data_IF_425527534739
#
_entry.id   IF_425527534739
#
_cell.length_a   1.000
_cell.length_b   1.000
_cell.length_c   1.000
_cell.angle_alpha   90.00
_cell.angle_beta   90.00
_cell.angle_gamma   90.00
#
_symmetry.space_group_name_H-M   'P 1'
#
loop_
_entity.id
_entity.type
_entity.pdbx_description
1 polymer ?
#
# COMPACT_ATOMS: atom_id res chain seq x y z
N UNK A 1 -0.54 3.12 1.81
CA UNK A 1 -0.48 4.69 1.62
C UNK A 1 -0.65 5.02 0.31
N UNK A 2 -0.14 4.47 -1.00
CA UNK A 2 0.88 4.96 -2.20
C UNK A 2 -1.02 4.53 -3.11
N UNK A 3 -2.16 4.23 -2.90
CA UNK A 3 -3.35 3.92 -3.60
C UNK A 3 -4.27 5.25 -3.03
N UNK A 4 -4.26 5.58 -1.95
CA UNK A 4 -4.82 6.90 -0.99
C UNK A 4 -4.17 7.67 -1.66
N UNK A 5 -3.12 7.92 -1.60
CA UNK A 5 -2.16 9.34 -2.31
C UNK A 5 -2.27 9.42 -3.50
N UNK A 6 -2.37 8.38 -4.65
CA UNK A 6 -2.36 8.52 -6.02
C UNK A 6 -3.67 8.91 -6.00
N UNK A 7 -4.91 8.18 -5.74
CA UNK A 7 -6.32 8.80 -6.30
C UNK A 7 -6.79 10.07 -5.72
N UNK A 8 -6.17 10.62 -4.53
CA UNK A 8 -6.07 12.27 -4.27
C UNK A 8 -5.73 13.13 -4.98
N UNK A 9 -4.40 12.55 -5.33
CA UNK A 9 -3.96 13.83 -6.42
C UNK A 9 -4.81 13.45 -7.63
N UNK A 10 -5.08 12.41 -7.91
CA UNK A 10 -6.16 12.42 -9.33
C UNK A 10 -7.31 13.12 -9.12
N UNK A 11 -7.80 12.90 -7.89
CA UNK A 11 -9.46 13.87 -7.57
C UNK A 11 -9.41 15.13 -7.78
N UNK A 12 -7.85 15.59 -7.51
CA UNK A 12 -7.79 17.30 -7.18
C UNK A 12 -7.21 17.93 -9.02
N UNK A 13 -6.23 16.37 -9.63
CA UNK A 13 -5.89 17.08 -10.88
C UNK A 13 -7.27 17.12 -11.80
N UNK A 14 -8.31 16.19 -11.76
CA UNK A 14 -9.23 16.14 -12.32
C UNK A 14 -10.13 17.19 -12.21
N UNK A 15 -10.51 17.58 -10.79
CA UNK A 15 -11.61 18.56 -10.79
C UNK A 15 -10.96 20.20 -9.99
N UNK A 16 -10.15 20.24 -9.81
CA UNK A 16 -9.06 21.74 -9.50
C UNK A 16 -9.64 22.26 -11.11
N UNK A 17 -10.44 23.76 -10.50
CA UNK A 17 -11.05 24.60 -11.64
C UNK A 17 -10.27 26.22 -11.31
N UNK A 18 -9.03 26.33 -10.04
CA UNK A 18 -7.87 27.12 -10.58
C UNK A 18 -7.26 27.34 -11.23
N UNK A 19 -6.34 28.51 -11.29
CA UNK A 19 -5.61 28.65 -11.85
C UNK A 19 -4.10 27.35 -11.98
N UNK A 20 -3.74 27.13 -13.17
CA UNK A 20 -3.02 25.91 -13.25
C UNK A 20 -1.81 26.36 -13.73
N UNK A 21 -1.68 27.39 -13.86
CA UNK A 21 -0.36 28.24 -14.44
C UNK A 21 0.99 28.47 -13.47
N UNK A 22 0.28 29.15 -12.36
CA UNK A 22 1.17 28.66 -11.06
C UNK A 22 2.06 28.00 -11.35
N UNK A 23 3.58 28.33 -10.46
CA UNK A 23 4.43 27.03 -9.68
C UNK A 23 4.32 26.01 -9.33
N UNK A 24 3.34 26.71 -8.43
CA UNK A 24 2.94 25.73 -6.96
C UNK A 24 1.64 24.73 -7.76
N UNK A 25 0.91 24.74 -8.72
CA UNK A 25 0.37 24.07 -9.37
C UNK A 25 1.20 23.18 -10.23
N UNK A 26 1.77 23.62 -11.39
CA UNK A 26 3.09 22.43 -11.85
C UNK A 26 4.14 21.90 -10.86
N UNK A 27 4.22 22.33 -10.13
CA UNK A 27 5.07 21.46 -8.62
C UNK A 27 3.99 20.48 -8.47
N UNK A 28 2.69 20.48 -8.08
CA UNK A 28 1.75 19.33 -7.96
C UNK A 28 1.65 18.29 -9.26
N UNK A 29 1.08 19.07 -10.03
CA UNK A 29 1.03 18.04 -11.35
C UNK A 29 2.67 17.28 -11.67
N UNK A 30 3.57 18.22 -11.53
CA UNK A 30 5.01 17.28 -11.60
C UNK A 30 4.65 16.01 -10.18
N UNK A 31 4.80 16.42 -8.89
CA UNK A 31 4.47 14.88 -8.35
C UNK A 31 3.50 13.91 -8.94
N UNK A 32 2.20 14.46 -9.00
CA UNK A 32 1.61 13.00 -9.12
C UNK A 32 2.29 12.58 -10.63
N UNK A 33 2.81 12.97 -11.79
CA UNK A 33 3.66 12.13 -12.72
C UNK A 33 4.45 11.16 -12.26
N UNK A 34 5.32 11.95 -11.14
CA UNK A 34 6.56 11.20 -10.25
C UNK A 34 5.48 9.92 -9.81
N UNK A 35 4.33 10.04 -9.04
CA UNK A 35 3.57 9.36 -8.35
C UNK A 35 3.00 8.32 -9.39
N UNK A 36 2.62 8.61 -10.46
CA UNK A 36 2.06 7.52 -11.90
C UNK A 36 3.33 6.73 -12.26
N UNK A 37 4.53 6.96 -12.19
CA UNK A 37 5.66 6.70 -13.61
C UNK A 37 6.17 5.47 -12.33
N UNK A 38 6.13 5.86 -11.10
CA UNK A 38 6.90 5.31 -9.84
C UNK A 38 5.62 3.76 -9.31
N UNK A 39 4.40 3.96 -9.48
CA UNK A 39 3.39 3.36 -9.55
C UNK A 39 3.39 3.55 -7.40
N UNK A 40 3.58 4.97 -6.94
CA UNK A 40 4.04 4.93 -5.70
C UNK A 40 4.23 6.06 -5.70
N UNK A 41 4.99 6.87 -3.99
CA UNK A 41 5.63 7.51 -3.26
C UNK A 41 6.81 7.70 -3.60
N UNK A 42 7.79 6.41 -4.03
CA UNK A 42 8.87 6.26 -3.84
C UNK A 42 9.67 6.42 -5.12
N UNK A 43 10.77 7.12 -5.65
CA UNK A 43 11.63 6.60 -6.63
C UNK A 43 11.85 4.93 -6.82
N UNK A 44 11.73 4.37 -7.97
CA UNK A 44 11.54 3.14 -8.57
C UNK A 44 12.82 2.44 -8.38
N UNK A 45 14.28 3.18 -8.31
CA UNK A 45 15.88 2.69 -8.41
C UNK A 45 16.42 2.91 -6.91
N UNK A 46 15.82 4.74 -6.67
CA UNK A 46 16.69 4.83 -5.20
C UNK A 46 16.19 4.24 -3.94
N UNK A 47 14.61 4.14 -3.93
CA UNK A 47 13.47 3.11 -3.05
C UNK A 47 13.57 5.20 -1.96
N UNK A 48 13.85 6.10 -2.01
CA UNK A 48 13.68 7.53 -1.83
C UNK A 48 12.36 7.78 -2.00
N UNK A 49 11.50 8.50 -0.83
CA UNK A 49 10.64 8.92 -1.04
C UNK A 49 10.90 10.59 -2.14
N UNK A 50 9.56 10.60 -2.69
CA UNK A 50 9.75 12.10 -3.41
C UNK A 50 9.23 13.06 -2.19
N UNK A 51 10.20 13.79 -2.60
CA UNK A 51 9.95 15.47 -1.79
C UNK A 51 8.78 16.41 -2.82
N UNK A 52 7.90 16.75 -2.12
CA UNK A 52 7.16 17.70 -3.20
C UNK A 52 7.68 19.22 -3.15
N UNK A 53 7.82 19.70 -4.44
CA UNK A 53 8.28 21.26 -4.10
C UNK A 53 7.13 22.10 -4.42
N UNK A 54 5.88 21.59 -3.66
CA UNK A 54 4.97 22.84 -3.47
C UNK A 54 4.45 22.70 -2.07
N UNK A 55 3.85 23.89 -1.59
CA UNK A 55 3.32 23.78 0.05
C UNK A 55 2.57 22.90 0.71
N UNK A 56 2.54 22.61 1.69
CA UNK A 56 1.51 22.06 2.51
C UNK A 56 0.26 22.31 2.33
N UNK A 57 0.12 23.79 2.79
CA UNK A 57 -0.75 24.79 2.78
C UNK A 57 -1.71 24.74 1.50
N UNK A 58 -0.82 24.95 0.36
CA UNK A 58 -1.01 25.06 -1.17
C UNK A 58 -1.70 23.89 -1.45
N UNK A 59 -1.37 22.67 -1.24
CA UNK A 59 -2.40 21.33 -1.18
C UNK A 59 -3.28 20.95 -0.33
N UNK A 60 -3.35 21.70 0.70
CA UNK A 60 -4.72 22.14 1.60
C UNK A 60 -5.55 22.61 0.90
N UNK A 61 -5.47 24.09 0.53
CA UNK A 61 -6.39 24.77 -0.16
C UNK A 61 -7.04 24.51 -1.14
N UNK A 62 -6.36 23.90 -2.38
CA UNK A 62 -6.93 23.21 -3.17
C UNK A 62 -7.61 21.87 -3.22
N UNK A 63 -7.06 21.17 -2.20
CA UNK A 63 -8.33 20.08 -2.01
C UNK A 63 -9.49 20.09 -1.10
N UNK A 64 -9.41 21.47 -0.46
CA UNK A 64 -10.16 22.19 0.18
C UNK A 64 -11.43 23.03 -0.50
N UNK A 65 -10.76 23.37 -1.95
CA UNK A 65 -11.73 24.32 -2.88
C UNK A 65 -12.76 23.20 -4.11
N UNK A 66 -11.95 21.99 -3.78
CA UNK A 66 -12.98 20.79 -4.57
C UNK A 66 -13.97 20.23 -3.65
N UNK A 67 -15.22 19.91 -4.07
CA UNK A 67 -16.33 19.48 -3.34
C UNK A 67 -16.40 18.00 -2.61
N UNK A 68 -16.60 17.99 -1.35
CA UNK A 68 -15.81 16.65 -0.99
C UNK A 68 -16.65 15.77 -1.20
N UNK A 69 -18.20 15.46 -2.34
CA UNK A 69 -18.26 14.76 -2.79
C UNK A 69 -17.50 14.00 -3.84
N UNK A 70 -16.78 14.86 -4.60
CA UNK A 70 -15.62 14.21 -5.36
C UNK A 70 -14.72 12.87 -5.09
N UNK A 71 -14.09 13.43 -3.63
CA UNK A 71 -13.18 12.64 -3.20
C UNK A 71 -13.87 11.12 -2.54
N UNK A 72 -15.13 11.29 -2.50
CA UNK A 72 -15.84 10.10 -1.80
C UNK A 72 -15.36 9.86 -0.23
N UNK A 73 -16.42 9.10 0.36
CA UNK A 73 -16.18 8.76 1.85
C UNK A 73 -14.93 7.93 2.37
N UNK A 74 -14.46 7.26 1.74
CA UNK A 74 -12.88 6.49 1.68
C UNK A 74 -12.03 7.44 1.57
N UNK A 75 -11.70 8.25 1.02
CA UNK A 75 -10.72 9.66 0.34
C UNK A 75 -10.59 10.48 1.45
N UNK A 76 -11.89 10.95 2.03
CA UNK A 76 -12.30 11.75 2.87
C UNK A 76 -11.81 11.19 4.20
N UNK A 77 -12.31 10.72 4.40
CA UNK A 77 -11.96 9.70 6.17
C UNK A 77 -9.99 9.00 6.06
N UNK A 78 -9.64 9.50 4.85
CA UNK A 78 -7.63 9.34 4.58
C UNK A 78 -7.45 10.47 4.45
N UNK A 79 -7.83 11.92 4.42
CA UNK A 79 -7.03 12.35 4.33
C UNK A 79 -6.15 13.41 4.95
N UNK A 80 -6.03 12.74 6.63
CA UNK A 80 -4.92 12.87 7.20
C UNK A 80 -3.61 11.88 7.08
N UNK A 81 -4.11 10.91 6.41
CA UNK A 81 -3.09 9.77 6.24
C UNK A 81 -2.56 10.60 4.93
N UNK A 82 -3.22 10.99 3.89
CA UNK A 82 -2.40 11.34 2.59
C UNK A 82 -1.68 12.13 2.60
N UNK A 83 -1.93 13.45 3.61
CA UNK A 83 -1.56 14.82 3.96
C UNK A 83 0.14 14.25 4.65
N UNK A 84 0.11 13.69 5.50
CA UNK A 84 0.65 12.87 6.75
C UNK A 84 1.91 11.97 5.63
N UNK A 85 1.60 11.19 4.88
CA UNK A 85 2.47 10.32 3.73
C UNK A 85 3.20 11.41 2.32
N UNK A 86 1.93 12.63 2.21
CA UNK A 86 3.31 13.34 1.22
C UNK A 86 3.96 14.67 2.05
N UNK A 87 3.37 14.88 3.28
CA UNK A 87 4.74 16.03 3.97
C UNK A 87 5.27 15.51 4.93
N UNK A 88 5.11 14.62 5.80
CA UNK A 88 6.21 13.98 6.87
C UNK A 88 7.60 13.47 6.29
N UNK A 89 8.34 13.78 6.09
CA UNK A 89 9.37 13.40 5.57
C UNK A 89 10.36 12.14 6.22
N UNK A 90 9.61 12.01 7.38
CA UNK A 90 10.48 10.31 7.98
C UNK A 90 9.44 8.93 7.99
N UNK A 91 8.23 9.36 7.66
CA UNK A 91 7.09 8.59 7.75
C UNK A 91 6.95 8.12 6.03
N UNK A 92 7.44 7.01 6.18
CA UNK A 92 7.84 5.85 4.57
C UNK A 92 8.77 6.51 3.81
N UNK A 93 9.92 7.14 4.72
CA UNK A 93 11.39 7.53 4.20
C UNK A 93 11.69 7.00 3.13
N UNK A 94 12.25 4.98 2.95
CA UNK A 94 12.17 4.58 1.97
C UNK A 94 11.24 3.39 1.77
N UNK A 95 11.35 2.66 0.73
CA UNK A 95 10.44 2.02 0.43
C UNK A 95 11.13 0.81 1.31
N UNK A 96 12.24 0.53 0.79
CA UNK A 96 13.04 -0.71 1.04
C UNK A 96 14.35 -0.36 1.82
N UNK A 97 14.37 -0.65 2.81
CA UNK A 97 16.05 0.41 3.68
C UNK A 97 16.48 -1.41 4.11
N UNK A 98 17.80 -2.22 3.39
CA UNK A 98 18.95 -3.02 3.37
C UNK A 98 20.22 -2.14 3.79
N UNK A 99 19.99 -0.92 4.40
CA UNK A 99 21.35 -0.55 4.94
C UNK A 99 21.84 -1.64 6.30
N UNK A 100 23.31 -2.04 6.61
CA UNK A 100 23.66 -2.80 7.33
C UNK A 100 23.47 -2.06 8.69
N UNK A 101 23.20 -2.75 9.91
CA UNK A 101 22.97 -1.98 11.01
C UNK A 101 21.64 -1.81 11.45
N UNK A 102 20.75 -1.87 10.50
CA UNK A 102 19.09 -1.33 10.59
C UNK A 102 18.21 -2.31 10.48
N UNK A 103 17.16 -2.09 10.95
CA UNK A 103 15.98 -3.02 10.61
C UNK A 103 15.04 -2.75 9.71
N UNK A 104 14.91 -4.08 8.90
CA UNK A 104 14.67 -3.75 7.85
C UNK A 104 13.42 -3.67 7.60
N UNK A 105 12.47 -4.28 8.77
CA UNK A 105 10.89 -4.29 8.39
C UNK A 105 10.73 -2.54 9.10
N UNK A 106 10.94 -2.53 10.18
CA UNK A 106 10.51 -0.96 11.06
C UNK A 106 11.12 0.04 10.38
N UNK A 107 12.21 0.19 9.06
CA UNK A 107 12.61 1.04 8.84
C UNK A 107 12.31 1.34 7.38
N UNK A 108 11.51 0.43 6.63
CA UNK A 108 10.98 0.47 5.20
C UNK A 108 9.84 0.42 5.12
N UNK A 109 9.28 0.98 4.21
CA UNK A 109 7.73 1.41 4.02
C UNK A 109 6.97 0.05 3.54
N UNK A 110 6.31 -0.68 3.97
CA UNK A 110 5.74 -1.39 3.71
C UNK A 110 4.00 -2.15 4.55
N UNK A 111 3.52 -2.80 3.99
CA UNK A 111 2.35 -3.33 3.71
C UNK A 111 2.18 -4.46 5.03
N UNK A 112 2.85 -5.39 4.81
CA UNK A 112 3.19 -7.03 5.50
C UNK A 112 2.92 -6.77 6.91
N UNK A 113 3.81 -5.62 7.83
CA UNK A 113 4.29 -5.68 9.07
C UNK A 113 3.41 -4.55 9.77
N UNK A 114 3.26 -4.80 10.67
CA UNK A 114 2.84 -4.18 11.96
C UNK A 114 2.87 -4.28 13.45
N UNK A 115 4.01 -2.83 14.06
CA UNK A 115 4.28 -3.07 15.46
C UNK A 115 5.39 -4.52 16.03
N UNK A 116 5.95 -5.15 14.57
CA UNK A 116 6.75 -6.20 14.66
C UNK A 116 8.02 -5.77 13.89
N UNK A 117 9.31 -6.24 14.51
CA UNK A 117 10.73 -6.06 14.41
C UNK A 117 11.16 -6.94 13.49
N UNK A 118 12.62 -6.80 12.73
CA UNK A 118 12.49 -8.01 12.11
C UNK A 118 12.88 -9.41 12.97
N UNK A 119 13.56 -9.07 14.03
CA UNK A 119 14.47 -10.32 14.80
C UNK A 119 12.77 -10.91 14.84
N UNK A 120 11.59 -10.21 15.29
CA UNK A 120 10.16 -10.77 15.79
C UNK A 120 9.58 -11.53 14.42
N UNK A 121 9.96 -11.24 14.05
CA UNK A 121 9.01 -11.98 12.09
C UNK A 121 9.58 -12.98 11.64
N UNK A 122 11.56 -13.00 12.32
CA UNK A 122 12.20 -13.89 11.81
C UNK A 122 11.72 -15.25 12.21
N UNK A 123 11.77 -14.77 14.20
CA UNK A 123 11.15 -15.75 15.02
C UNK A 123 9.86 -16.43 14.62
N UNK A 124 8.31 -15.76 14.59
CA UNK A 124 7.71 -16.10 14.54
C UNK A 124 7.57 -17.13 13.44
N UNK A 125 8.13 -16.67 12.06
CA UNK A 125 8.02 -17.68 10.87
C UNK A 125 9.10 -18.87 10.66
N UNK A 126 10.18 -18.58 11.85
CA UNK A 126 10.68 -19.74 11.76
C UNK A 126 9.82 -20.47 13.13
N UNK A 127 9.24 -20.52 13.87
CA UNK A 127 8.62 -21.56 14.55
C UNK A 127 7.14 -22.00 13.95
N UNK A 128 7.10 -21.48 12.65
CA UNK A 128 6.19 -22.66 11.72
C UNK A 128 6.70 -23.02 10.96
N UNK A 129 8.27 -23.15 10.14
CA UNK A 129 8.80 -23.80 9.81
C UNK A 129 9.01 -25.55 10.00
N UNK A 130 8.87 -26.76 9.41
CA UNK A 130 9.16 -27.97 9.79
C UNK A 130 10.87 -28.17 8.86
N UNK A 131 11.61 -28.01 9.45
CA UNK A 131 13.28 -28.52 9.43
C UNK A 131 13.45 -29.92 8.90
N UNK A 132 12.69 -30.64 8.73
CA UNK A 132 12.29 -31.94 7.74
C UNK A 132 11.75 -31.88 6.71
N UNK A 133 11.38 -31.04 6.31
CA UNK A 133 10.10 -30.81 5.36
C UNK A 133 11.57 -30.33 3.86
N UNK A 134 11.79 -31.45 3.05
CA UNK A 134 12.91 -31.17 1.58
C UNK A 134 11.80 -30.18 0.89
N UNK A 135 10.30 -29.49 0.92
CA UNK A 135 10.07 -28.67 -0.28
C UNK A 135 9.24 -27.51 1.20
N UNK A 136 9.93 -26.47 1.66
CA UNK A 136 9.47 -25.73 2.84
C UNK A 136 8.46 -24.99 1.93
N UNK A 137 7.24 -24.62 2.20
CA UNK A 137 6.05 -23.92 2.06
C UNK A 137 6.91 -22.14 2.87
N UNK A 138 6.62 -21.06 1.48
CA UNK A 138 6.80 -19.99 2.00
C UNK A 138 5.72 -19.25 2.87
N UNK A 139 5.79 -18.57 3.85
CA UNK A 139 5.20 -18.01 4.96
C UNK A 139 4.86 -16.73 4.40
N UNK A 140 3.62 -15.98 5.03
CA UNK A 140 3.93 -14.27 5.05
C UNK A 140 3.71 -13.67 3.88
N UNK A 141 3.64 -14.71 2.82
CA UNK A 141 2.98 -13.96 1.50
C UNK A 141 1.38 -13.59 1.24
N UNK A 142 0.36 -13.91 1.86
CA UNK A 142 -0.76 -13.60 1.53
C UNK A 142 -1.21 -13.06 2.58
N UNK A 143 -0.27 -12.65 4.25
CA UNK A 143 -0.80 -12.00 5.59
C UNK A 143 -0.68 -10.92 5.61
N UNK A 144 -0.80 -9.96 6.85
CA UNK A 144 0.11 -8.98 7.12
C UNK A 144 0.09 -9.56 9.08
N UNK A 145 1.73 -10.03 9.54
CA UNK A 145 1.58 -10.35 10.51
C UNK A 145 1.96 -8.59 11.40
N UNK A 146 1.21 -8.82 12.98
CA UNK A 146 0.43 -7.35 13.53
C UNK A 146 0.98 -8.32 15.20
N UNK A 147 1.23 -6.93 15.35
CA UNK A 147 1.65 -7.03 16.91
C UNK A 147 0.83 -6.25 17.73
N UNK A 148 -0.37 -6.95 18.64
CA UNK A 148 -1.15 -6.11 18.98
C UNK A 148 -0.98 -5.55 20.59
N UNK A 149 -1.74 -5.02 21.31
CA UNK A 149 -1.19 -3.67 22.26
C UNK A 149 -1.11 -4.72 23.28
N UNK A 150 -1.30 -6.04 23.62
CA UNK A 150 -1.01 -6.97 24.60
C UNK A 150 0.45 -7.43 24.34
N UNK A 151 0.91 -7.72 23.11
CA UNK A 151 2.02 -7.70 22.75
C UNK A 151 1.89 -9.66 21.64
N UNK A 152 0.79 -9.38 21.91
CA UNK A 152 0.36 -10.90 21.02
C UNK A 152 0.98 -10.71 19.52
N UNK A 153 1.74 -11.70 19.30
CA UNK A 153 2.07 -11.79 17.15
C UNK A 153 1.14 -12.36 16.83
N UNK A 154 0.73 -12.19 15.53
CA UNK A 154 -0.17 -12.71 14.91
C UNK A 154 -0.41 -12.21 13.29
N UNK A 155 -0.89 -12.98 12.79
CA UNK A 155 -1.07 -13.40 10.80
C UNK A 155 -2.31 -12.76 10.91
N UNK A 156 -2.84 -11.46 10.18
CA UNK A 156 -4.25 -11.59 9.67
C UNK A 156 -3.80 -12.03 7.84
N UNK A 157 -4.89 -13.09 8.09
CA UNK A 157 -4.59 -13.83 6.47
C UNK A 157 -5.83 -13.05 5.59
N UNK A 158 -5.35 -13.11 4.34
CA UNK A 158 -5.82 -12.47 2.97
C UNK A 158 -6.54 -13.72 2.86
N UNK A 159 -7.81 -13.62 3.38
CA UNK A 159 -8.81 -14.43 2.71
C UNK A 159 -10.55 -14.38 2.49
N UNK A 160 -11.10 -14.65 2.14
CA UNK A 160 -12.76 -15.30 2.69
C UNK A 160 -12.92 -15.25 4.31
N UNK A 161 -13.56 -14.13 4.94
CA UNK A 161 -14.05 -13.58 5.93
C UNK A 161 -12.96 -13.26 6.74
N UNK A 162 -11.57 -13.20 5.86
CA UNK A 162 -10.31 -12.46 6.57
C UNK A 162 -10.36 -10.81 5.97
N UNK A 163 -8.90 -10.71 5.65
CA UNK A 163 -8.19 -9.48 5.53
C UNK A 163 -8.60 -9.21 3.96
N UNK A 164 -9.18 -8.23 3.78
CA UNK A 164 -9.64 -7.90 1.85
C UNK A 164 -11.02 -9.12 1.87
N UNK A 165 -11.77 -9.69 2.51
CA UNK A 165 -12.68 -10.47 2.30
C UNK A 165 -13.53 -10.27 0.78
N UNK A 166 -14.45 -8.83 0.71
CA UNK A 166 -15.16 -7.72 -0.01
C UNK A 166 -13.80 -8.22 -1.68
N UNK A 167 -13.23 -8.34 -1.59
CA UNK A 167 -12.82 -8.28 -2.81
C UNK A 167 -12.23 -9.99 -3.52
N UNK A 168 -11.76 -10.80 -2.29
CA UNK A 168 -11.23 -11.98 -2.57
C UNK A 168 -12.34 -12.71 -2.90
N UNK A 169 -13.59 -12.58 -2.12
CA UNK A 169 -14.89 -13.00 -2.89
C UNK A 169 -15.32 -13.07 -4.46
N UNK A 170 -15.39 -11.48 -4.72
CA UNK A 170 -15.47 -11.41 -6.19
C UNK A 170 -13.87 -12.18 -6.55
N UNK A 171 -13.03 -12.31 -6.58
CA UNK A 171 -11.53 -13.60 -7.16
C UNK A 171 -12.28 -14.55 -7.25
N UNK A 172 -12.95 -14.71 -6.05
CA UNK A 172 -13.62 -16.76 -5.85
C UNK A 172 -14.17 -16.81 -7.30
N UNK A 173 -15.28 -15.65 -7.13
CA UNK A 173 -16.57 -15.68 -7.76
C UNK A 173 -16.20 -15.97 -9.10
N UNK A 174 -15.53 -15.46 -9.78
CA UNK A 174 -15.02 -15.15 -10.86
C UNK A 174 -14.00 -16.46 -11.38
N UNK A 175 -13.30 -16.97 -10.57
CA UNK A 175 -12.74 -18.13 -10.92
C UNK A 175 -13.86 -19.65 -10.75
N UNK A 176 -14.53 -19.40 -9.87
CA UNK A 176 -15.39 -20.72 -9.87
C UNK A 176 -16.25 -20.58 -11.49
N UNK A 177 -16.78 -19.42 -11.95
CA UNK A 177 -16.98 -19.23 -13.37
C UNK A 177 -15.97 -19.39 -14.47
N UNK A 178 -14.86 -19.21 -14.27
CA UNK A 178 -13.49 -19.62 -15.48
C UNK A 178 -13.68 -21.20 -14.96
N UNK A 179 -13.83 -21.56 -14.12
CA UNK A 179 -13.74 -23.35 -14.40
C UNK A 179 -15.10 -24.07 -14.92
N UNK A 180 -16.22 -22.99 -14.65
CA UNK A 180 -17.22 -23.66 -15.48
C UNK A 180 -17.00 -23.69 -16.73
N UNK A 181 -16.40 -23.22 -17.42
CA UNK A 181 -15.82 -22.87 -19.07
C UNK A 181 -13.86 -23.27 -19.60
N UNK A 182 -13.31 -23.58 -18.46
CA UNK A 182 -12.34 -24.47 -18.57
C UNK A 182 -12.07 -25.61 -18.92
N UNK A 183 -11.44 -25.80 -20.13
CA UNK A 183 -11.19 -27.23 -20.67
C UNK A 183 -10.28 -27.80 -19.89
N UNK A 184 -10.03 -29.31 -19.10
CA UNK A 184 -8.99 -30.07 -18.90
C UNK A 184 -7.74 -29.94 -19.67
N UNK A 185 -6.13 -29.67 -18.79
CA UNK A 185 -6.24 -29.45 -17.25
C UNK A 185 -6.27 -28.32 -16.29
N UNK A 186 -6.78 -27.04 -17.72
CA UNK A 186 -7.37 -25.67 -16.31
C UNK A 186 -8.15 -25.73 -15.80
N UNK A 187 -8.90 -26.60 -15.85
CA UNK A 187 -10.14 -26.55 -15.33
C UNK A 187 -9.63 -27.21 -13.46
N UNK A 188 -9.19 -28.22 -13.78
CA UNK A 188 -8.52 -28.94 -12.17
C UNK A 188 -7.46 -28.24 -11.28
N UNK A 189 -6.70 -27.13 -12.43
CA UNK A 189 -5.84 -26.55 -11.89
C UNK A 189 -6.51 -24.81 -10.85
N UNK A 190 -7.78 -24.41 -11.75
CA UNK A 190 -8.46 -23.42 -11.43
C UNK A 190 -9.69 -23.97 -9.62
N UNK A 191 -9.40 -24.97 -9.77
CA UNK A 191 -10.61 -25.97 -8.90
C UNK A 191 -9.28 -26.09 -7.44
N UNK A 192 -8.34 -26.31 -7.64
CA UNK A 192 -7.23 -26.25 -6.91
C UNK A 192 -6.79 -25.19 -5.62
#
# INVERSE_FOLDING_TARGET
>A
YNLPVRRTLEVIYENYDGDRTTPEWKALEKYLKKVWFANGIHHHYSNDKFVPEFPKEYFLAVAESIPVEKFGDELNALRAVVCEAIFNPELYKTQLNQAEGQDLVTTSANNYYEGVTQAEVEEFYRSMADPADPEPVSYGLNSKLVKDEDGTIRERVWKVGGMYSPAIEKIVYWLEKAQGVAQEPQKATIAA
#
